data_IF_355417476486
#
_entry.id   IF_355417476486
#
_cell.length_a   1.000
_cell.length_b   1.000
_cell.length_c   1.000
_cell.angle_alpha   90.00
_cell.angle_beta   90.00
_cell.angle_gamma   90.00
#
_symmetry.space_group_name_H-M   'P 1'
#
loop_
_entity.id
_entity.type
_entity.pdbx_description
1 polymer ?
#
# COMPACT_ATOMS: atom_id res chain seq x y z
N UNK A 1 -25.87 0.81 19.88
CA UNK A 1 -25.20 2.22 19.89
C UNK A 1 -25.86 3.03 18.45
N UNK A 2 -26.62 3.92 18.51
CA UNK A 2 -27.40 4.40 17.67
C UNK A 2 -26.39 4.99 16.42
N UNK A 3 -27.38 4.90 14.98
CA UNK A 3 -26.50 4.73 13.37
C UNK A 3 -26.05 6.17 13.31
N UNK A 4 -26.60 7.31 14.07
CA UNK A 4 -25.94 7.88 13.86
C UNK A 4 -24.67 8.57 14.88
N UNK A 5 -24.77 7.75 15.87
CA UNK A 5 -23.12 7.94 16.56
C UNK A 5 -22.32 7.30 15.99
N UNK A 6 -22.54 5.87 15.62
CA UNK A 6 -21.37 5.65 14.78
C UNK A 6 -20.66 5.96 13.30
N UNK A 7 -21.91 7.01 12.40
CA UNK A 7 -21.47 7.78 11.83
C UNK A 7 -20.74 8.77 12.25
N UNK A 8 -20.87 9.40 12.99
CA UNK A 8 -20.41 10.52 13.94
C UNK A 8 -18.87 10.53 14.09
N UNK A 9 -18.66 9.00 14.65
CA UNK A 9 -17.54 8.75 14.87
C UNK A 9 -16.67 8.27 13.80
N UNK A 10 -17.06 7.61 13.30
CA UNK A 10 -16.40 7.33 11.53
C UNK A 10 -16.05 8.37 10.67
N UNK A 11 -16.67 9.35 10.36
CA UNK A 11 -16.05 10.76 10.04
C UNK A 11 -15.24 11.62 10.88
N UNK A 12 -15.31 11.21 12.14
CA UNK A 12 -14.46 11.94 13.20
C UNK A 12 -12.60 11.46 12.48
N UNK A 13 -12.79 9.73 12.85
CA UNK A 13 -11.95 9.25 12.39
C UNK A 13 -11.79 9.32 11.20
N UNK A 14 -12.32 9.68 10.48
CA UNK A 14 -11.91 9.64 8.91
C UNK A 14 -11.36 11.46 8.76
N UNK A 15 -11.41 12.35 9.31
CA UNK A 15 -11.28 13.88 9.72
C UNK A 15 -9.92 13.75 9.84
N UNK A 16 -9.36 12.97 11.09
CA UNK A 16 -8.33 12.97 11.87
C UNK A 16 -7.06 12.37 11.04
N UNK A 17 -7.57 10.92 9.80
CA UNK A 17 -6.88 10.13 9.39
C UNK A 17 -6.64 11.27 7.93
N UNK A 18 -7.29 11.95 7.43
CA UNK A 18 -6.64 13.16 6.46
C UNK A 18 -6.13 14.13 6.96
N UNK A 19 -6.55 14.69 8.32
CA UNK A 19 -5.42 15.67 8.36
C UNK A 19 -4.09 15.15 8.46
N UNK A 20 -3.97 13.59 9.29
CA UNK A 20 -2.68 13.09 9.57
C UNK A 20 -2.02 12.59 8.33
N UNK A 21 -2.25 12.31 8.00
CA UNK A 21 -2.05 11.68 6.23
C UNK A 21 -1.45 13.03 5.37
N UNK A 22 -2.07 14.35 5.31
CA UNK A 22 -1.82 15.45 4.59
C UNK A 22 0.07 15.39 5.04
N UNK A 23 -0.52 16.17 6.89
CA UNK A 23 1.14 16.42 7.26
C UNK A 23 1.90 15.25 7.11
N UNK A 24 1.85 14.36 7.27
CA UNK A 24 2.77 12.99 7.18
C UNK A 24 3.37 12.58 5.80
N UNK A 25 2.45 13.06 4.96
CA UNK A 25 3.15 13.48 3.42
C UNK A 25 3.86 14.35 3.03
N UNK A 26 3.26 16.11 3.69
CA UNK A 26 4.17 17.27 3.67
C UNK A 26 5.41 16.67 4.47
N UNK A 27 5.57 16.39 5.80
CA UNK A 27 7.01 15.78 6.52
C UNK A 27 7.92 14.82 5.37
N UNK A 28 7.30 13.56 4.76
CA UNK A 28 8.20 12.75 4.08
C UNK A 28 8.48 13.74 2.80
N UNK A 29 7.42 14.31 2.16
CA UNK A 29 8.30 15.19 1.27
C UNK A 29 9.78 15.88 1.66
N UNK A 30 9.34 17.06 2.44
CA UNK A 30 10.87 17.53 3.32
C UNK A 30 11.58 16.72 3.57
N UNK A 31 11.43 15.30 4.52
CA UNK A 31 12.59 14.33 4.70
C UNK A 31 13.32 14.11 3.51
N UNK A 32 12.74 13.75 2.39
CA UNK A 32 13.08 13.19 1.10
C UNK A 32 13.80 14.30 0.43
N UNK A 33 13.77 15.53 0.47
CA UNK A 33 14.40 16.90 -0.06
C UNK A 33 15.50 16.85 0.73
N UNK A 34 15.48 16.59 1.96
CA UNK A 34 17.09 17.44 3.02
C UNK A 34 17.77 16.10 3.28
N UNK A 35 17.08 15.07 3.49
CA UNK A 35 17.87 13.77 3.15
C UNK A 35 18.90 13.42 1.69
N UNK A 36 18.17 14.31 0.93
CA UNK A 36 18.50 13.55 -0.40
C UNK A 36 18.63 11.78 -1.09
N UNK A 37 17.05 11.30 -0.06
CA UNK A 37 17.25 10.07 -0.48
C UNK A 37 16.45 9.68 -1.39
N UNK A 38 15.65 10.65 -2.09
CA UNK A 38 14.56 10.58 -2.85
C UNK A 38 13.16 10.12 -2.91
N UNK A 39 12.36 11.10 -3.41
CA UNK A 39 10.88 11.07 -3.17
C UNK A 39 10.24 9.46 -3.27
N UNK A 40 10.66 8.84 -4.21
CA UNK A 40 10.30 7.06 -4.56
C UNK A 40 10.98 6.40 -3.36
N UNK A 41 12.07 6.53 -2.91
CA UNK A 41 12.44 5.60 -1.69
C UNK A 41 11.96 5.92 -0.68
N UNK A 42 11.74 7.11 -0.23
CA UNK A 42 11.24 7.90 1.25
C UNK A 42 9.31 7.93 0.80
N UNK A 43 8.84 7.86 -0.39
CA UNK A 43 7.61 7.08 -0.50
C UNK A 43 7.06 5.74 -0.20
N UNK A 44 7.87 4.78 -0.62
CA UNK A 44 8.28 3.43 -0.73
C UNK A 44 8.44 2.75 0.35
N UNK A 45 9.22 3.28 1.41
CA UNK A 45 9.58 2.73 2.97
C UNK A 45 9.20 3.70 4.06
N UNK A 46 8.87 5.11 4.35
CA UNK A 46 8.87 5.49 5.06
C UNK A 46 7.65 6.09 4.88
N UNK A 47 6.96 6.34 4.14
CA UNK A 47 5.37 6.88 3.83
C UNK A 47 4.01 5.29 4.31
N UNK A 48 4.63 4.89 3.21
CA UNK A 48 4.41 3.15 3.07
C UNK A 48 4.08 2.83 4.08
N UNK A 49 5.35 2.73 4.73
CA UNK A 49 5.30 1.54 6.15
C UNK A 49 4.71 2.58 7.27
N UNK A 50 4.57 3.66 7.27
CA UNK A 50 3.29 4.51 8.62
C UNK A 50 2.38 4.65 8.28
N UNK A 51 1.75 4.61 6.98
CA UNK A 51 0.37 3.87 6.36
C UNK A 51 -0.12 3.05 6.30
N UNK A 52 0.54 2.06 6.10
CA UNK A 52 0.22 0.50 6.44
C UNK A 52 0.46 0.16 8.14
N UNK A 53 0.58 0.62 8.96
CA UNK A 53 0.65 0.49 10.48
C UNK A 53 -0.86 0.15 11.16
N UNK A 54 -1.44 0.80 10.52
CA UNK A 54 -3.14 0.34 11.03
C UNK A 54 -3.70 -0.86 10.84
N UNK A 55 -3.58 -1.81 9.15
CA UNK A 55 -3.62 -2.64 9.04
C UNK A 55 -2.33 -3.96 9.90
N UNK A 56 -1.11 -3.66 10.24
CA UNK A 56 -0.51 -4.80 11.18
C UNK A 56 -1.48 -4.81 12.40
N UNK A 57 -1.80 -3.64 12.59
CA UNK A 57 -3.04 -4.00 14.06
C UNK A 57 -4.05 -4.76 13.88
N UNK A 58 -5.00 -4.49 12.71
CA UNK A 58 -6.17 -4.98 12.70
C UNK A 58 -5.84 -7.10 12.20
N UNK A 59 -4.85 -6.74 11.60
CA UNK A 59 -4.25 -8.00 11.25
C UNK A 59 -3.67 -9.01 12.32
N UNK A 60 -3.40 -8.36 13.15
CA UNK A 60 -2.63 -9.21 14.65
C UNK A 60 -3.92 -9.30 15.50
N UNK A 61 -4.67 -8.83 15.53
CA UNK A 61 -6.01 -8.79 16.26
C UNK A 61 -7.07 -10.04 15.32
N UNK A 62 -7.08 -10.08 14.16
CA UNK A 62 -7.53 -10.61 13.20
C UNK A 62 -7.23 -12.70 14.14
N UNK A 63 -5.56 -12.32 13.72
CA UNK A 63 -4.75 -13.84 14.17
C UNK A 63 -5.28 -14.03 15.09
N UNK A 64 -5.39 -13.53 16.39
CA UNK A 64 -5.42 -13.77 17.91
C UNK A 64 -6.51 -14.27 17.92
N UNK A 65 -7.60 -13.54 17.21
CA UNK A 65 -9.23 -14.04 17.29
C UNK A 65 -9.72 -15.73 16.34
N UNK A 66 -8.46 -16.47 15.87
CA UNK A 66 -8.11 -17.10 15.43
C UNK A 66 -8.74 -17.54 13.72
N UNK A 67 -8.43 -15.69 12.70
CA UNK A 67 -9.45 -16.00 11.85
C UNK A 67 -8.04 -15.05 10.54
N UNK A 68 -6.84 -16.15 10.72
CA UNK A 68 -5.48 -15.93 9.59
C UNK A 68 -6.19 -15.21 8.27
N UNK A 69 -7.43 -16.11 7.64
CA UNK A 69 -7.67 -15.57 6.19
C UNK A 69 -8.21 -14.55 6.49
N UNK A 70 -8.86 -13.84 7.06
CA UNK A 70 -9.15 -12.43 7.30
C UNK A 70 -7.99 -11.29 7.10
N UNK A 71 -7.09 -11.95 8.02
CA UNK A 71 -5.42 -10.54 7.77
C UNK A 71 -4.73 -11.23 6.26
N UNK A 72 -4.90 -12.56 6.07
CA UNK A 72 -4.56 -12.17 4.90
C UNK A 72 -5.20 -11.77 3.60
N UNK A 73 -6.19 -12.07 3.95
CA UNK A 73 -7.39 -10.89 2.86
C UNK A 73 -7.49 -9.71 2.82
N UNK A 74 -7.49 -9.19 4.34
CA UNK A 74 -6.84 -8.15 4.36
C UNK A 74 -5.48 -7.16 3.94
N UNK A 75 -4.52 -7.60 3.69
CA UNK A 75 -3.46 -7.51 3.35
C UNK A 75 -3.47 -7.10 1.67
N UNK A 76 -3.67 -8.42 1.13
CA UNK A 76 -3.90 -9.17 -0.41
C UNK A 76 -5.21 -7.69 -0.73
N UNK A 77 -6.02 -7.73 0.02
CA UNK A 77 -6.94 -7.21 -0.68
C UNK A 77 -6.98 -5.40 -0.52
N UNK A 78 -6.28 -4.52 0.46
CA UNK A 78 -5.77 -3.60 0.58
C UNK A 78 -4.51 -3.39 -0.27
N UNK A 79 -3.86 -4.57 -1.16
CA UNK A 79 -2.66 -3.81 -1.96
C UNK A 79 -3.56 -4.03 -3.28
N UNK A 80 -4.52 -4.77 -3.79
CA UNK A 80 -5.63 -4.16 -4.94
C UNK A 80 -6.30 -2.71 -4.93
N UNK A 81 -6.96 -2.46 -3.39
CA UNK A 81 -7.51 -1.39 -3.61
C UNK A 81 -6.29 -0.29 -3.68
N UNK A 82 -5.13 -0.56 -3.05
CA UNK A 82 -3.81 0.56 -3.71
C UNK A 82 -3.94 0.61 -4.97
N UNK A 83 -4.16 -0.25 -6.17
CA UNK A 83 -3.94 -0.34 -7.47
C UNK A 83 -4.98 0.72 -8.08
N UNK A 84 -6.30 0.33 -7.34
CA UNK A 84 -7.04 1.18 -7.67
C UNK A 84 -7.08 2.53 -7.08
N UNK A 85 -7.00 2.75 -6.27
CA UNK A 85 -6.23 4.29 -5.46
C UNK A 85 -5.21 5.08 -6.65
N UNK A 86 -4.41 4.19 -7.31
CA UNK A 86 -3.19 4.56 -8.25
C UNK A 86 -3.86 4.81 -9.74
N UNK A 87 -5.02 3.94 -10.58
CA UNK A 87 -5.58 3.58 -11.81
C UNK A 87 -6.03 5.28 -11.75
N UNK A 88 -7.11 5.31 -10.37
CA UNK A 88 -8.34 6.78 -10.03
C UNK A 88 -7.46 7.71 -10.34
N UNK A 89 -6.83 7.77 -9.04
CA UNK A 89 -5.65 8.95 -9.77
C UNK A 89 -4.90 9.21 -10.63
N UNK A 90 -4.65 8.60 -11.37
CA UNK A 90 -4.16 8.53 -12.53
C UNK A 90 -5.19 9.36 -13.42
N UNK A 91 -6.35 8.71 -13.67
CA UNK A 91 -7.46 9.23 -14.31
C UNK A 91 -8.06 10.82 -14.05
N UNK A 92 -7.90 11.05 -12.88
CA UNK A 92 -7.81 12.46 -12.41
C UNK A 92 -7.34 13.57 -12.79
N UNK A 93 -5.66 12.81 -12.94
CA UNK A 93 -4.37 14.15 -13.23
C UNK A 93 -4.46 14.39 -14.75
N UNK A 94 -5.20 13.52 -15.82
CA UNK A 94 -5.50 13.58 -16.95
C UNK A 94 -5.01 14.82 -17.76
N UNK A 95 -5.59 15.88 -17.25
CA UNK A 95 -5.01 17.13 -17.66
C UNK A 95 -3.99 17.84 -17.33
N UNK A 96 -2.75 17.05 -16.63
CA UNK A 96 -2.00 17.64 -16.79
C UNK A 96 -0.31 16.90 -17.47
N UNK A 97 -0.69 15.48 -18.05
CA UNK A 97 0.40 15.05 -18.78
C UNK A 97 1.35 14.34 -18.20
N UNK A 98 2.20 14.48 -16.90
CA UNK A 98 3.01 14.16 -16.22
C UNK A 98 3.20 13.56 -15.46
N UNK A 99 2.47 12.51 -14.85
CA UNK A 99 2.06 11.80 -13.86
C UNK A 99 3.18 10.18 -14.09
N UNK A 100 3.33 9.83 -15.04
CA UNK A 100 4.53 8.88 -16.07
C UNK A 100 5.03 9.55 -17.27
N UNK A 101 6.18 10.43 -16.95
CA UNK A 101 7.20 11.03 -17.73
C UNK A 101 8.10 9.66 -17.11
N UNK A 102 9.70 10.45 -17.84
CA UNK A 102 10.53 9.99 -17.86
C UNK A 102 11.88 9.11 -16.64
N UNK A 103 10.79 9.20 -15.66
CA UNK A 103 11.12 8.59 -14.30
C UNK A 103 10.54 7.04 -14.05
N UNK A 104 10.34 6.76 -15.33
CA UNK A 104 9.45 5.47 -15.53
C UNK A 104 10.15 4.38 -14.79
N UNK A 105 11.54 4.39 -15.21
CA UNK A 105 12.25 2.93 -14.90
C UNK A 105 12.26 2.72 -13.06
N UNK A 106 12.33 3.99 -12.71
CA UNK A 106 12.65 3.95 -10.54
C UNK A 106 11.00 3.88 -10.39
N UNK A 107 10.21 4.03 -11.27
CA UNK A 107 8.66 3.32 -10.60
C UNK A 107 8.37 2.16 -10.92
N UNK A 108 9.28 1.16 -12.25
CA UNK A 108 8.85 0.12 -12.66
C UNK A 108 9.82 -0.93 -11.39
N UNK A 109 11.36 -0.20 -11.32
CA UNK A 109 11.73 -0.86 -10.65
C UNK A 109 11.09 -1.31 -9.18
N UNK A 110 10.47 -0.15 -8.39
CA UNK A 110 9.82 0.00 -7.34
C UNK A 110 8.41 -1.18 -7.39
N UNK A 111 7.55 -0.85 -8.70
CA UNK A 111 6.06 -2.38 -8.94
C UNK A 111 6.87 -3.05 -9.10
N UNK A 112 8.17 -4.12 -9.52
CA UNK A 112 8.31 -5.00 -10.11
C UNK A 112 9.29 -5.65 -8.88
N UNK A 113 9.70 -5.02 -7.78
CA UNK A 113 9.83 -5.36 -6.19
C UNK A 113 8.51 -5.79 -5.94
N UNK A 114 7.26 -5.16 -5.96
CA UNK A 114 6.48 -5.36 -5.71
C UNK A 114 5.81 -6.39 -5.85
N UNK A 115 5.06 -7.19 -7.71
CA UNK A 115 5.41 -8.01 -8.23
C UNK A 115 5.88 -9.19 -7.77
N UNK A 116 7.13 -9.38 -7.27
CA UNK A 116 7.88 -10.48 -6.37
C UNK A 116 7.98 -10.88 -5.53
N UNK A 117 7.35 -9.83 -4.78
CA UNK A 117 6.92 -10.09 -3.03
C UNK A 117 6.14 -10.87 -3.56
N UNK A 118 4.82 -10.13 -3.95
CA UNK A 118 3.68 -10.70 -4.31
C UNK A 118 3.51 -11.92 -4.75
N UNK A 119 4.45 -12.64 -6.12
CA UNK A 119 4.77 -13.80 -6.27
C UNK A 119 5.06 -14.59 -5.24
N UNK A 120 6.08 -14.29 -4.55
CA UNK A 120 6.45 -14.96 -3.40
C UNK A 120 5.36 -15.50 -2.69
N UNK A 121 4.82 -14.54 -1.97
CA UNK A 121 3.63 -14.93 -0.74
C UNK A 121 2.68 -16.14 -1.67
N UNK A 122 2.43 -15.92 -2.98
CA UNK A 122 1.71 -16.43 -4.15
C UNK A 122 2.17 -17.89 -3.76
N UNK A 123 3.58 -18.01 -4.14
CA UNK A 123 4.04 -19.52 -3.71
C UNK A 123 4.00 -20.21 -2.78
N UNK A 124 4.36 -19.42 -1.25
CA UNK A 124 4.29 -19.77 -0.37
C UNK A 124 2.86 -20.42 0.31
N UNK A 125 1.98 -19.47 -0.17
CA UNK A 125 0.47 -20.41 0.30
C UNK A 125 0.08 -21.72 -0.88
N UNK A 126 0.75 -21.58 -1.79
CA UNK A 126 0.80 -22.57 -2.59
C UNK A 126 1.53 -23.91 -2.04
N UNK A 127 2.52 -23.92 -1.21
CA UNK A 127 3.28 -24.52 -0.68
C UNK A 127 3.41 -25.10 0.61
N UNK A 128 2.78 -23.67 1.32
CA UNK A 128 2.61 -24.35 2.69
C UNK A 128 1.84 -25.41 3.43
N UNK A 129 0.46 -25.64 2.51
CA UNK A 129 -0.07 -26.90 2.94
C UNK A 129 0.77 -28.53 2.69
N UNK A 130 1.80 -28.03 1.66
CA UNK A 130 2.95 -29.39 1.52
C UNK A 130 3.94 -29.20 2.18
N UNK A 131 4.46 -28.37 2.99
CA UNK A 131 5.68 -28.29 3.87
C UNK A 131 5.33 -28.19 5.32
N UNK A 132 3.73 -28.43 5.50
CA UNK A 132 3.46 -28.28 6.95
C UNK A 132 4.23 -27.31 7.92
N UNK A 133 3.91 -27.56 8.86
CA UNK A 133 3.73 -26.76 10.03
C UNK A 133 5.46 -26.45 10.50
N UNK A 134 5.96 -26.19 8.84
CA UNK A 134 8.11 -26.06 9.05
C UNK A 134 8.21 -24.42 9.24
N UNK A 135 8.70 -24.01 10.63
CA UNK A 135 9.06 -23.03 10.99
C UNK A 135 10.71 -22.90 11.14
N UNK A 136 11.34 -21.60 10.66
CA UNK A 136 12.73 -21.71 10.96
C UNK A 136 12.76 -19.93 11.82
N UNK A 137 12.98 -20.04 13.08
CA UNK A 137 12.42 -19.18 13.95
C UNK A 137 11.11 -18.74 13.94
N UNK A 138 10.85 -19.53 14.32
CA UNK A 138 8.94 -19.91 14.38
C UNK A 138 8.66 -18.57 12.76
N UNK A 139 9.22 -18.71 11.79
CA UNK A 139 8.31 -17.92 10.66
C UNK A 139 8.67 -19.29 9.60
N UNK A 140 7.44 -19.30 9.28
CA UNK A 140 7.69 -20.29 7.72
C UNK A 140 8.32 -19.94 6.49
N UNK A 141 9.32 -20.65 6.05
CA UNK A 141 10.21 -20.51 5.17
C UNK A 141 10.10 -19.57 4.20
N UNK A 142 8.68 -19.68 3.24
CA UNK A 142 8.48 -18.71 1.97
C UNK A 142 8.43 -16.93 2.39
N UNK A 143 8.04 -16.82 4.03
CA UNK A 143 7.81 -15.46 4.35
C UNK A 143 9.29 -15.17 4.91
N UNK A 144 10.42 -16.14 5.48
CA UNK A 144 11.96 -15.71 5.35
C UNK A 144 12.30 -15.20 4.10
N UNK A 145 11.97 -15.58 2.93
CA UNK A 145 12.24 -15.61 1.51
C UNK A 145 11.54 -13.75 1.09
N UNK A 146 10.54 -13.73 1.92
CA UNK A 146 9.60 -12.52 1.31
C UNK A 146 10.63 -11.37 2.06
N UNK A 147 10.86 -11.74 3.72
CA UNK A 147 11.53 -10.61 4.51
C UNK A 147 12.99 -10.24 3.56
N UNK A 148 13.68 -11.25 3.33
CA UNK A 148 15.12 -10.95 2.41
C UNK A 148 14.66 -10.76 1.17
N UNK A 149 13.97 -10.89 0.59
CA UNK A 149 13.80 -10.24 -1.34
C UNK A 149 13.39 -8.68 -0.76
N UNK A 150 12.50 -8.50 0.42
CA UNK A 150 12.08 -6.92 0.58
C UNK A 150 13.27 -5.86 0.60
N UNK A 151 14.43 -7.08 2.13
CA UNK A 151 15.40 -5.93 2.59
C UNK A 151 16.07 -5.75 0.91
N UNK A 152 16.63 -6.76 0.27
CA UNK A 152 17.02 -6.77 -1.14
C UNK A 152 16.72 -5.83 -1.82
N UNK A 153 15.31 -6.50 -2.47
CA UNK A 153 14.71 -4.94 -3.09
C UNK A 153 14.85 -3.37 -2.45
N UNK A 154 14.53 -3.11 -1.07
CA UNK A 154 15.09 -2.30 -0.56
C UNK A 154 16.24 -1.01 -1.29
N UNK A 155 17.41 -2.38 -0.83
CA UNK A 155 18.67 -1.68 -1.11
C UNK A 155 18.51 -1.31 -2.71
N UNK A 156 18.28 -2.06 -3.96
CA UNK A 156 18.36 -2.05 -5.01
C UNK A 156 17.49 -0.57 -5.28
N UNK A 157 16.55 -0.39 -4.78
CA UNK A 157 15.97 0.85 -5.00
C UNK A 157 16.42 2.07 -4.17
N UNK A 158 17.17 1.77 -3.54
CA UNK A 158 18.11 2.68 -2.41
C UNK A 158 19.08 3.41 -3.48
N UNK A 159 20.02 2.22 -3.68
CA UNK A 159 20.98 2.79 -4.92
C UNK A 159 20.84 3.36 -6.20
N UNK A 160 19.58 3.13 -6.23
CA UNK A 160 18.49 3.56 -7.95
C UNK A 160 18.72 5.20 -7.68
N UNK A 161 17.96 5.30 -6.71
CA UNK A 161 17.46 6.55 -6.28
C UNK A 161 18.37 7.46 -5.66
N UNK A 162 19.82 6.96 -5.29
CA UNK A 162 20.96 7.56 -5.24
C UNK A 162 21.72 8.54 -6.24
N UNK A 163 22.31 7.35 -7.39
CA UNK A 163 21.62 7.55 -8.85
C UNK A 163 21.33 8.88 -9.34
N UNK A 164 19.95 8.42 -9.21
CA UNK A 164 18.65 9.53 -10.27
C UNK A 164 18.94 10.91 -9.30
N UNK A 165 19.23 11.02 -8.22
CA UNK A 165 19.19 12.11 -7.00
C UNK A 165 20.99 12.91 -7.72
N UNK A 166 21.61 12.36 -7.91
CA UNK A 166 23.30 12.60 -8.10
C UNK A 166 23.38 13.25 -9.84
N UNK A 167 22.62 12.83 -10.15
CA UNK A 167 22.24 12.73 -11.47
C UNK A 167 21.42 14.71 -11.68
N UNK A 168 20.44 14.53 -11.22
CA UNK A 168 19.69 15.86 -10.80
C UNK A 168 20.45 16.87 -10.51
N UNK A 169 21.01 16.86 -9.51
CA UNK A 169 22.38 17.83 -8.63
C UNK A 169 23.14 18.23 -9.99
N UNK A 170 23.22 17.91 -10.85
CA UNK A 170 24.61 18.01 -11.59
C UNK A 170 23.74 19.33 -12.97
N UNK A 171 22.50 19.17 -12.71
CA UNK A 171 21.71 19.66 -13.96
C UNK A 171 20.71 21.03 -13.12
N UNK A 172 20.80 20.90 -11.46
CA UNK A 172 20.35 22.21 -11.23
C UNK A 172 20.97 23.28 -10.48
N UNK A 173 20.75 24.42 -11.66
CA UNK A 173 20.96 25.99 -10.30
C UNK A 173 20.25 25.79 -8.95
N UNK A 174 21.06 26.34 -7.79
CA UNK A 174 21.16 26.19 -6.35
C UNK A 174 19.97 27.19 -5.69
N UNK A 175 18.71 26.36 -5.89
CA UNK A 175 17.49 27.18 -5.45
C UNK A 175 18.06 28.28 -4.17
N UNK A 176 17.93 29.18 -3.61
CA UNK A 176 17.85 29.94 -2.37
C UNK A 176 16.60 29.80 -1.63
N UNK A 177 15.98 28.61 -1.81
CA UNK A 177 14.83 28.53 -0.57
C UNK A 177 15.64 28.41 0.98
N UNK A 178 14.99 28.65 2.17
CA UNK A 178 15.43 28.76 3.30
C UNK A 178 15.56 27.30 3.72
N UNK A 179 16.47 26.47 4.14
CA UNK A 179 16.74 25.45 4.72
C UNK A 179 15.49 25.03 5.35
N UNK A 180 14.65 24.01 4.99
CA UNK A 180 13.69 23.01 5.77
C UNK A 180 14.42 22.20 6.75
N UNK A 181 13.64 22.40 7.71
CA UNK A 181 13.82 21.68 9.45
C UNK A 181 13.68 20.40 9.16
N UNK A 182 14.63 19.34 9.30
CA UNK A 182 14.77 17.77 9.36
C UNK A 182 14.07 17.72 10.54
N UNK A 183 14.52 18.19 11.72
CA UNK A 183 14.00 17.56 13.01
C UNK A 183 12.50 18.18 13.19
N UNK A 184 12.09 18.86 12.73
CA UNK A 184 10.28 19.84 12.78
C UNK A 184 9.85 18.49 11.88
N UNK A 185 10.30 18.02 10.70
CA UNK A 185 9.57 17.24 9.49
C UNK A 185 9.66 15.51 10.24
N UNK A 186 10.56 14.89 11.02
CA UNK A 186 10.59 14.24 11.55
C UNK A 186 9.67 13.63 12.39
N UNK A 187 9.64 15.22 13.42
CA UNK A 187 8.74 14.94 14.77
C UNK A 187 7.40 15.26 13.91
N UNK A 188 7.06 15.74 12.86
CA UNK A 188 5.34 16.12 12.77
C UNK A 188 5.00 14.91 12.09
N UNK A 189 5.91 13.84 11.11
CA UNK A 189 5.82 12.27 10.07
C UNK A 189 5.57 11.85 11.35
N UNK A 190 6.63 11.03 12.48
CA UNK A 190 6.02 10.21 13.62
C UNK A 190 4.83 10.84 14.19
N UNK A 191 4.39 11.89 15.15
CA UNK A 191 3.40 12.57 15.44
C UNK A 191 2.24 12.16 14.42
N UNK A 192 2.58 12.24 13.37
CA UNK A 192 1.00 11.93 12.54
C UNK A 192 0.89 10.57 12.22
N UNK A 193 2.04 9.62 11.97
CA UNK A 193 2.44 8.46 12.00
C UNK A 193 1.77 7.66 13.47
N UNK A 194 1.87 7.69 14.24
CA UNK A 194 1.51 7.78 15.95
C UNK A 194 -0.26 8.14 15.70
N UNK A 195 -0.71 9.16 14.99
CA UNK A 195 -2.32 9.40 15.15
C UNK A 195 -2.91 8.41 14.20
N UNK A 196 -2.45 8.21 13.00
CA UNK A 196 -2.78 7.13 11.84
C UNK A 196 -3.09 5.28 12.79
N UNK A 197 -1.93 5.33 13.50
CA UNK A 197 -1.71 4.32 13.92
C UNK A 197 -2.97 4.26 15.53
N UNK A 198 -3.27 5.03 15.84
CA UNK A 198 -3.99 5.19 17.01
C UNK A 198 -5.66 5.07 16.05
N UNK A 199 -5.57 5.66 15.55
CA UNK A 199 -7.40 6.27 14.84
C UNK A 199 -7.80 4.93 13.81
N UNK A 200 -6.73 4.84 12.99
CA UNK A 200 -7.01 3.46 11.88
C UNK A 200 -7.65 1.98 12.96
N UNK A 201 -7.42 1.58 13.74
CA UNK A 201 -7.98 0.56 14.49
C UNK A 201 -9.49 1.13 14.35
N UNK A 202 -9.74 2.26 15.20
CA UNK A 202 -10.89 2.89 15.81
C UNK A 202 -12.03 2.49 14.76
N UNK A 203 -11.20 3.56 13.72
CA UNK A 203 -12.42 3.94 11.98
C UNK A 203 -12.44 2.27 12.05
N UNK A 204 -11.99 1.21 11.90
CA UNK A 204 -11.84 -0.20 11.31
C UNK A 204 -12.89 -0.55 12.22
N UNK A 205 -13.56 -0.38 13.24
CA UNK A 205 -13.93 -1.09 14.42
C UNK A 205 -15.92 -0.43 14.09
N UNK A 206 -15.25 1.15 14.06
CA UNK A 206 -16.66 1.42 13.72
C UNK A 206 -17.35 1.40 12.47
N UNK A 207 -16.57 1.11 11.38
CA UNK A 207 -17.04 0.61 9.81
C UNK A 207 -17.97 -0.61 10.24
N UNK A 208 -17.07 -1.74 11.14
CA UNK A 208 -17.98 -2.91 11.46
C UNK A 208 -18.92 -3.06 11.97
N UNK A 209 -19.35 -2.53 13.05
CA UNK A 209 -20.36 -1.44 13.97
C UNK A 209 -21.48 -1.31 13.01
N UNK A 210 -20.80 -0.46 12.00
CA UNK A 210 -22.14 -0.06 10.94
C UNK A 210 -22.49 -0.79 10.07
N UNK A 211 -21.54 -1.39 9.52
CA UNK A 211 -22.32 -3.13 9.44
C UNK A 211 -23.46 -3.69 9.79
N UNK A 212 -23.34 -4.16 11.26
CA UNK A 212 -23.66 -4.94 11.79
C UNK A 212 -24.78 -4.45 11.72
N UNK A 213 -25.17 -2.78 11.85
CA UNK A 213 -26.14 -2.20 12.52
C UNK A 213 -27.12 -1.68 11.53
N UNK A 214 -26.85 -2.01 9.84
CA UNK A 214 -27.38 -1.41 8.80
C UNK A 214 -28.06 -3.16 8.17
N UNK A 215 -27.76 -3.97 8.70
CA UNK A 215 -28.02 -5.41 8.39
C UNK A 215 -27.42 -6.01 7.12
N UNK A 216 -26.62 -5.24 6.78
CA UNK A 216 -25.74 -4.90 5.88
C UNK A 216 -24.78 -6.23 5.43
N UNK A 217 -24.55 -7.62 5.10
CA UNK A 217 -24.17 -8.71 5.29
C UNK A 217 -22.59 -8.55 5.47
N UNK A 218 -22.28 -9.53 6.92
CA UNK A 218 -20.66 -9.03 7.66
C UNK A 218 -19.74 -9.24 6.35
N UNK A 219 -20.11 -9.90 5.54
CA UNK A 219 -18.81 -10.90 4.50
C UNK A 219 -18.89 -9.43 3.40
N UNK A 220 -19.62 -8.71 3.01
CA UNK A 220 -19.87 -7.84 1.97
C UNK A 220 -19.22 -5.81 3.12
N UNK A 221 -19.61 -5.94 4.34
CA UNK A 221 -19.58 -4.83 4.95
C UNK A 221 -17.71 -4.93 5.29
N UNK A 222 -18.06 -6.35 5.82
CA UNK A 222 -16.43 -6.16 6.57
C UNK A 222 -14.96 -6.22 5.62
N UNK A 223 -15.51 -7.17 4.29
CA UNK A 223 -14.08 -6.47 3.22
C UNK A 223 -14.28 -5.31 2.44
N UNK A 224 -15.49 -4.55 2.44
CA UNK A 224 -15.20 -3.73 1.58
C UNK A 224 -15.12 -2.05 2.63
N UNK A 225 -15.97 -2.37 3.41
CA UNK A 225 -15.73 -0.74 4.30
C UNK A 225 -14.82 -1.09 5.38
N UNK A 226 -14.48 -2.23 5.74
CA UNK A 226 -13.28 -2.23 6.47
C UNK A 226 -11.59 -1.98 5.83
N UNK A 227 -11.47 -2.64 4.61
CA UNK A 227 -10.68 -2.32 3.98
C UNK A 227 -10.28 -1.12 3.18
N UNK A 228 -11.76 -0.51 2.73
CA UNK A 228 -11.49 1.02 2.55
C UNK A 228 -11.50 1.94 3.42
N UNK A 229 -11.58 1.41 4.94
CA UNK A 229 -11.09 2.26 5.99
C UNK A 229 -9.73 2.09 6.71
N UNK A 230 -8.93 1.02 6.56
CA UNK A 230 -7.72 0.51 6.66
C UNK A 230 -6.85 1.34 5.40
N UNK A 231 -7.44 1.29 4.50
CA UNK A 231 -6.61 1.85 2.67
C UNK A 231 -7.08 3.42 2.60
N UNK A 232 -7.60 4.39 3.71
CA UNK A 232 -7.70 5.24 3.61
C UNK A 232 -6.45 6.55 3.81
N UNK A 233 -5.68 5.85 4.98
CA UNK A 233 -4.14 6.45 4.73
C UNK A 233 -3.52 6.68 3.53
N UNK A 234 -3.79 5.63 2.90
CA UNK A 234 -2.74 6.05 1.76
C UNK A 234 -3.39 6.51 0.84
N UNK A 235 -4.72 6.51 0.44
CA UNK A 235 -5.42 7.46 -0.31
C UNK A 235 -5.29 8.64 -0.39
N UNK A 236 -5.10 9.10 1.46
CA UNK A 236 -4.84 10.31 1.41
C UNK A 236 -3.78 11.01 1.17
N UNK A 237 -2.77 10.36 1.40
CA UNK A 237 -1.22 10.09 1.31
C UNK A 237 -0.69 10.27 0.15
N UNK A 238 -1.44 9.41 -1.14
CA UNK A 238 -1.16 9.82 -1.96
C UNK A 238 -1.81 11.08 -2.57
N UNK A 239 -3.38 11.09 -2.62
CA UNK A 239 -3.71 12.44 -3.01
C UNK A 239 -3.01 13.52 -2.74
N UNK A 240 -2.43 13.68 -1.17
CA UNK A 240 -1.86 14.95 -0.88
C UNK A 240 -0.58 14.52 -1.69
N UNK A 241 -0.15 13.89 -2.30
CA UNK A 241 1.14 13.41 -2.78
C UNK A 241 1.35 14.36 -4.58
N UNK A 242 0.33 13.88 -4.51
CA UNK A 242 -0.21 14.81 -6.26
C UNK A 242 -0.36 16.25 -6.29
N UNK A 243 -1.12 16.54 -5.48
CA UNK A 243 -1.61 17.78 -4.79
C UNK A 243 -0.24 18.59 -5.06
N UNK A 244 0.64 18.48 -3.92
CA UNK A 244 2.18 18.81 -3.90
C UNK A 244 2.73 18.33 -5.17
N UNK A 245 2.88 17.94 -6.32
CA UNK A 245 3.00 17.36 -7.66
C UNK A 245 4.62 16.70 -7.23
N UNK A 246 4.63 15.64 -6.32
CA UNK A 246 5.33 15.08 -5.40
C UNK A 246 5.45 13.57 -6.05
N UNK A 247 4.66 13.38 -7.57
CA UNK A 247 4.44 12.06 -8.10
C UNK A 247 5.27 10.84 -7.46
N UNK A 248 6.40 10.95 -7.77
CA UNK A 248 7.40 9.59 -6.87
C UNK A 248 6.99 9.59 -5.95
N UNK A 249 6.54 10.78 -4.99
CA UNK A 249 6.72 9.83 -3.37
C UNK A 249 5.24 9.36 -3.66
N UNK A 250 3.73 9.83 -4.67
CA UNK A 250 2.58 8.72 -4.59
C UNK A 250 2.63 7.56 -4.92
N UNK A 251 3.46 7.41 -6.11
CA UNK A 251 3.79 6.43 -6.51
C UNK A 251 4.75 5.32 -5.81
N UNK A 252 5.58 5.65 -5.17
CA UNK A 252 6.36 5.16 -4.06
C UNK A 252 5.15 4.39 -2.90
N UNK A 253 4.77 5.79 -2.78
CA UNK A 253 3.58 4.91 -1.30
C UNK A 253 2.83 4.04 -2.25
N UNK A 254 2.17 3.75 -3.08
CA UNK A 254 0.91 2.61 -3.80
C UNK A 254 1.79 1.88 -3.70
N UNK A 255 2.90 1.37 -4.50
CA UNK A 255 3.96 0.26 -4.30
C UNK A 255 4.45 -0.24 -3.26
N UNK A 256 5.08 0.78 -2.48
CA UNK A 256 5.68 0.70 -1.67
C UNK A 256 4.95 -0.15 -0.19
N UNK A 257 3.88 0.16 0.31
CA UNK A 257 2.75 -0.21 0.74
C UNK A 257 2.29 -1.44 0.03
N UNK A 258 2.25 -2.06 -0.85
CA UNK A 258 1.69 -3.02 -1.64
C UNK A 258 3.03 -4.05 -1.07
N UNK A 259 3.88 -3.29 -1.67
CA UNK A 259 5.23 -4.18 -0.83
C UNK A 259 5.68 -4.94 0.63
N UNK A 260 5.29 -3.78 1.05
CA UNK A 260 5.31 -3.59 2.61
C UNK A 260 4.49 -4.44 3.30
N UNK A 261 2.99 -4.47 2.76
CA UNK A 261 2.08 -5.66 3.09
C UNK A 261 2.49 -7.18 2.59
N UNK A 262 3.14 -7.41 2.20
CA UNK A 262 3.58 -8.64 2.15
C UNK A 262 4.76 -9.08 2.93
N UNK A 263 5.87 -8.02 3.41
CA UNK A 263 6.91 -7.84 4.48
C UNK A 263 5.80 -8.11 5.87
N UNK A 264 4.43 -7.47 5.99
CA UNK A 264 3.95 -7.60 7.30
C UNK A 264 3.07 -8.88 7.51
N UNK A 265 3.38 -10.10 6.39
CA UNK A 265 2.64 -11.22 6.93
C UNK A 265 3.68 -12.06 7.67
N UNK A 266 5.18 -11.27 7.52
CA UNK A 266 6.22 -12.01 8.61
C UNK A 266 5.78 -11.87 9.98
N UNK A 267 5.53 -10.76 10.94
CA UNK A 267 5.15 -10.72 12.42
C UNK A 267 3.70 -11.25 12.00
N UNK A 268 2.77 -11.17 11.10
CA UNK A 268 2.17 -12.20 11.89
C UNK A 268 2.33 -13.79 11.83
N UNK A 269 2.86 -13.88 11.01
CA UNK A 269 3.46 -15.14 11.01
C UNK A 269 3.96 -15.79 12.49
N UNK A 270 4.84 -14.94 13.11
CA UNK A 270 5.18 -15.32 14.40
C UNK A 270 4.26 -14.66 15.49
N UNK A 271 2.97 -14.12 15.33
CA UNK A 271 1.66 -14.27 16.16
C UNK A 271 0.75 -15.65 15.87
N UNK A 272 1.04 -15.89 15.32
CA UNK A 272 0.16 -17.50 14.81
C UNK A 272 0.49 -18.73 15.21
N UNK A 273 0.29 -19.45 16.14
CA UNK A 273 0.26 -20.32 16.51
C UNK A 273 1.37 -21.54 15.52
N UNK A 274 2.00 -21.16 14.91
CA UNK A 274 2.53 -22.94 13.90
C UNK A 274 2.67 -21.50 12.53
N UNK A 275 3.26 -22.31 11.79
CA UNK A 275 3.41 -21.91 10.16
C UNK A 275 2.07 -21.41 9.80
N UNK A 276 1.78 -19.60 9.34
CA UNK A 276 0.25 -19.45 8.92
C UNK A 276 0.32 -19.84 7.57
N UNK A 277 1.29 -20.05 6.56
CA UNK A 277 1.41 -20.15 4.89
C UNK A 277 0.73 -21.70 5.14
N UNK A 278 0.81 -22.29 5.97
CA UNK A 278 0.42 -23.82 6.32
C UNK A 278 -1.38 -24.19 6.34
N UNK A 279 -2.03 -22.78 7.09
CA UNK A 279 -3.21 -22.85 7.93
C UNK A 279 -4.11 -22.01 6.52
N UNK A 280 -3.71 -20.99 5.94
CA UNK A 280 -4.31 -19.74 4.94
C UNK A 280 -5.08 -20.87 4.22
N UNK A 281 -6.05 -20.14 3.55
CA UNK A 281 -6.93 -21.08 2.30
C UNK A 281 -5.94 -20.39 1.10
N UNK A 282 -6.00 -21.24 0.06
CA UNK A 282 -5.14 -21.43 -1.06
C UNK A 282 -5.78 -20.12 -2.08
N UNK A 283 -7.04 -19.92 -2.01
CA UNK A 283 -7.83 -19.24 -2.44
C UNK A 283 -7.07 -17.94 -2.57
N UNK A 284 -6.81 -17.13 -1.38
CA UNK A 284 -5.68 -16.15 -1.38
C UNK A 284 -4.59 -16.14 -2.83
N UNK A 285 -4.31 -16.67 -3.02
CA UNK A 285 -3.45 -17.35 -4.81
C UNK A 285 -4.17 -16.19 -5.89
N UNK A 286 -5.24 -16.30 -6.15
CA UNK A 286 -6.48 -15.92 -6.96
C UNK A 286 -6.28 -14.19 -6.69
N UNK A 287 -6.06 -13.90 -5.52
CA UNK A 287 -6.04 -12.09 -4.87
C UNK A 287 -4.46 -11.95 -5.23
N UNK A 288 -3.64 -12.71 -4.80
CA UNK A 288 -1.89 -12.66 -5.48
C UNK A 288 -1.67 -12.54 -7.52
N UNK A 289 -2.44 -13.39 -7.63
CA UNK A 289 -2.21 -13.42 -9.28
C UNK A 289 -2.77 -12.24 -9.87
N UNK A 290 -4.15 -11.46 -9.39
CA UNK A 290 -4.87 -10.53 -9.70
C UNK A 290 -3.70 -9.01 -9.38
N UNK A 291 -2.91 -9.10 -8.13
CA UNK A 291 -2.62 -8.19 -7.88
C UNK A 291 -0.95 -7.86 -8.33
N UNK A 292 -0.55 -9.01 -9.06
CA UNK A 292 0.42 -9.13 -10.16
C UNK A 292 -0.19 -8.62 -11.42
N UNK A 293 -0.86 -8.70 -11.71
CA UNK A 293 -1.46 -8.86 -13.48
C UNK A 293 -1.72 -7.33 -13.46
N UNK A 294 -2.43 -6.68 -11.93
CA UNK A 294 -2.71 -5.16 -12.19
C UNK A 294 -1.66 -4.53 -12.12
N UNK A 295 -0.55 -4.94 -11.25
CA UNK A 295 0.45 -3.82 -11.07
C UNK A 295 1.30 -3.92 -12.18
N UNK A 296 1.57 -5.23 -13.14
CA UNK A 296 2.42 -5.32 -14.16
C UNK A 296 1.90 -4.13 -15.00
N UNK A 297 0.83 -4.30 -15.17
CA UNK A 297 -0.62 -3.55 -16.32
C UNK A 297 0.04 -2.03 -16.19
N UNK A 298 0.51 -1.67 -15.15
CA UNK A 298 0.42 -0.22 -14.10
C UNK A 298 1.66 0.23 -14.84
N UNK A 299 2.90 -0.65 -14.55
CA UNK A 299 4.41 -0.82 -14.71
C UNK A 299 4.18 -0.73 -16.69
N UNK A 300 3.59 -0.93 -17.46
CA UNK A 300 3.87 -1.37 -18.90
C UNK A 300 3.10 -0.26 -19.20
N UNK A 301 1.90 0.36 -18.44
CA UNK A 301 1.72 1.80 -18.85
C UNK A 301 2.64 3.06 -18.80
N UNK A 302 3.11 2.63 -17.69
CA UNK A 302 3.83 3.57 -16.77
C UNK A 302 5.47 3.86 -18.35
N UNK A 303 5.77 2.71 -18.38
CA UNK A 303 6.86 2.41 -19.27
C UNK A 303 6.73 2.79 -20.77
N UNK A 304 5.57 2.43 -21.48
CA UNK A 304 4.75 2.94 -22.80
C UNK A 304 4.66 4.18 -22.53
N UNK A 305 5.48 5.11 -22.42
CA UNK A 305 5.00 6.44 -23.06
C UNK A 305 4.29 6.99 -24.25
N UNK A 306 2.95 7.10 -24.38
CA UNK A 306 2.40 7.59 -26.03
C UNK A 306 2.07 8.30 -25.44
N UNK A 307 2.22 9.68 -26.41
CA UNK A 307 2.31 10.78 -27.02
C UNK A 307 0.53 11.35 -27.61
N UNK A 308 0.47 10.53 -27.68
CA UNK A 308 -1.02 10.31 -28.24
C UNK A 308 -1.87 9.64 -27.84
N UNK A 309 -2.39 10.25 -26.40
CA UNK A 309 -3.50 9.85 -25.47
C UNK A 309 -5.01 10.02 -26.23
N UNK A 310 -5.88 9.49 -26.36
CA UNK A 310 -6.95 9.97 -26.73
C UNK A 310 -8.35 10.69 -25.36
N UNK A 311 -8.55 11.71 -25.74
CA UNK A 311 -9.07 12.88 -24.56
C UNK A 311 -9.57 12.11 -24.03
N UNK A 312 -9.93 11.01 -23.22
CA UNK A 312 -10.85 10.20 -22.48
C UNK A 312 -10.57 8.77 -22.02
N UNK A 313 -9.42 8.23 -22.44
CA UNK A 313 -9.46 6.87 -21.70
C UNK A 313 -8.16 6.70 -21.95
N UNK A 314 -7.41 6.39 -20.68
CA UNK A 314 -6.32 6.17 -20.41
C UNK A 314 -6.23 4.72 -20.50
N UNK A 315 -5.79 3.72 -21.56
CA UNK A 315 -6.44 2.14 -21.31
C UNK A 315 -5.65 1.66 -20.07
N UNK A 316 -4.36 1.77 -19.53
CA UNK A 316 -4.07 1.34 -18.64
C UNK A 316 -4.73 1.55 -17.46
N UNK A 317 -5.24 2.45 -17.07
CA UNK A 317 -5.67 2.79 -15.64
C UNK A 317 -7.17 1.98 -16.00
N UNK A 318 -7.45 1.62 -16.96
CA UNK A 318 -8.85 0.96 -17.46
C UNK A 318 -8.90 -0.66 -17.20
N UNK A 319 -7.80 -0.83 -17.73
CA UNK A 319 -7.35 -2.39 -17.33
C UNK A 319 -6.77 -2.40 -16.06
N UNK A 320 -6.03 -1.90 -15.74
CA UNK A 320 -5.65 -2.17 -13.68
C UNK A 320 -7.42 -1.84 -13.27
N UNK A 321 -8.00 -1.04 -13.54
CA UNK A 321 -9.69 -1.20 -12.83
C UNK A 321 -10.04 -2.46 -13.24
N UNK A 322 -10.43 -2.85 -14.49
CA UNK A 322 -10.95 -3.92 -14.89
C UNK A 322 -10.30 -5.24 -14.24
N UNK A 323 -8.93 -5.21 -13.77
CA UNK A 323 -8.44 -6.50 -13.56
C UNK A 323 -8.44 -7.01 -11.81
N UNK A 324 -8.53 -5.62 -11.47
CA UNK A 324 -9.08 -5.45 -9.71
C UNK A 324 -10.41 -5.58 -9.54
N UNK A 325 -11.34 -5.51 -10.65
CA UNK A 325 -12.79 -5.62 -10.34
C UNK A 325 -13.24 -7.21 -10.73
N UNK A 326 -12.21 -7.30 -11.37
CA UNK A 326 -12.53 -9.05 -11.63
C UNK A 326 -11.86 -10.09 -10.98
N UNK A 327 -10.56 -9.65 -10.48
CA UNK A 327 -9.98 -10.06 -9.45
C UNK A 327 -11.17 -10.25 -8.22
N UNK A 328 -11.56 -9.23 -7.35
CA UNK A 328 -12.65 -9.03 -6.38
C UNK A 328 -14.05 -10.05 -6.50
N UNK A 329 -14.62 -9.94 -8.00
CA UNK A 329 -15.08 -10.91 -7.89
C UNK A 329 -15.24 -12.58 -8.81
N UNK A 330 -13.82 -12.84 -9.35
CA UNK A 330 -13.37 -14.22 -9.13
C UNK A 330 -13.15 -14.61 -7.51
N UNK A 331 -12.71 -13.47 -6.70
CA UNK A 331 -12.62 -14.30 -5.11
C UNK A 331 -14.19 -14.32 -4.25
N UNK A 332 -14.85 -13.25 -4.69
CA UNK A 332 -16.43 -13.51 -4.48
C UNK A 332 -17.08 -14.98 -5.26
N UNK A 333 -16.91 -15.32 -6.03
CA UNK A 333 -17.79 -16.36 -6.55
C UNK A 333 -16.91 -17.86 -6.17
N UNK A 334 -15.47 -17.91 -5.53
CA UNK A 334 -14.51 -19.06 -5.25
C UNK A 334 -14.59 -19.34 -3.67
N UNK A 335 -14.88 -18.54 -3.45
CA UNK A 335 -14.87 -18.37 -1.68
C UNK A 335 -16.75 -19.00 -1.35
#
# INVERSE_FOLDING_TARGET
MNVLMILLEFVVCAAVIVVAGTILTSCADTIAEVTKLGRLLVGSVLLAGATSLPELTVDISAIRLGAPDLAIGDLLGSSLANLLILAVLDLTQHSQGHMLSRRAAGHALSGSMSVALTALVGLSLLTGPMIGNVTLLGISPGLLLVAAAYIGGVRIVYHDQRVAVAEAAVSTEVSHEPPKSLSKAVVGFVAAAVAILVVGPFMAHTAEQFAQATGLGRTFVGTTLVALSTSLPEFVASLAAIRMKAFDLAIGNVFGSNSFNMLLMVPLDIVHPGALMATVAAGHGITCLASILATQTAIMGQLYNVEGRWRFIDPDAWLVIAIVVGGLALVYYTQ
#
